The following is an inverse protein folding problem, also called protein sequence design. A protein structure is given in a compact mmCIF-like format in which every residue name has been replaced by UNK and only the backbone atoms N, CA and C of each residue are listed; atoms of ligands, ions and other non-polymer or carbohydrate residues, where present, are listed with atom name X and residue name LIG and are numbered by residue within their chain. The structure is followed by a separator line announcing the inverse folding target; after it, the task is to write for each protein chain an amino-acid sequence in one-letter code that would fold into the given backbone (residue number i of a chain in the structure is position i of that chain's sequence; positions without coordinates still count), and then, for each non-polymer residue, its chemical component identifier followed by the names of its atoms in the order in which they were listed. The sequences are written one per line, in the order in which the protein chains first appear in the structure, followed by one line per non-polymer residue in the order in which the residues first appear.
data_IF_142822461070
#
_entry.id   IF_142822461070
#
_cell.length_a   1.000
_cell.length_b   1.000
_cell.length_c   1.000
_cell.angle_alpha   90.00
_cell.angle_beta   90.00
_cell.angle_gamma   90.00
#
_symmetry.space_group_name_H-M   'P 1'
#
loop_
_entity.id
_entity.type
_entity.pdbx_description
1 polymer ?
#
# COMPACT_ATOMS: atom_id res chain seq x y z
N UNK A 1 -26.78 6.86 8.55
CA UNK A 1 -24.98 6.84 9.56
C UNK A 1 -24.45 7.44 9.11
N UNK A 2 -23.51 7.59 9.99
CA UNK A 2 -22.62 8.67 9.69
C UNK A 2 -20.91 8.34 9.68
N UNK A 3 -20.45 8.57 9.08
CA UNK A 3 -18.95 7.58 8.82
C UNK A 3 -18.29 8.75 8.53
N UNK A 4 -17.07 8.51 9.39
CA UNK A 4 -15.56 9.52 9.39
C UNK A 4 -14.52 8.51 8.34
N UNK A 5 -13.63 9.09 7.38
CA UNK A 5 -12.95 8.05 6.89
C UNK A 5 -11.76 9.05 6.89
N UNK A 6 -10.81 8.35 8.24
CA UNK A 6 -9.07 9.12 8.43
C UNK A 6 -8.40 8.49 7.28
N UNK A 7 -7.52 9.31 6.25
CA UNK A 7 -6.85 9.22 5.42
C UNK A 7 -7.51 8.81 3.89
N UNK A 8 -6.76 10.03 3.51
CA UNK A 8 -7.53 10.28 2.09
C UNK A 8 -6.74 9.67 0.46
N UNK A 9 -6.50 8.12 0.68
CA UNK A 9 -5.74 7.46 -0.55
C UNK A 9 -6.72 6.62 -1.03
N UNK A 10 -6.48 6.27 -2.31
CA UNK A 10 -7.36 5.41 -3.23
C UNK A 10 -8.64 4.46 -2.26
N UNK A 11 -8.12 3.93 -1.29
CA UNK A 11 -8.76 2.78 -0.86
C UNK A 11 -9.75 3.82 -0.24
N UNK A 12 -9.27 4.88 0.92
CA UNK A 12 -10.30 6.15 1.38
C UNK A 12 -11.28 6.69 0.61
N UNK A 13 -10.84 6.91 -0.60
CA UNK A 13 -12.03 7.07 -1.75
C UNK A 13 -13.24 6.64 -2.19
N UNK A 14 -12.03 5.19 -3.02
CA UNK A 14 -13.14 3.74 -3.09
C UNK A 14 -14.30 3.75 -1.69
N UNK A 15 -14.06 3.35 -1.25
CA UNK A 15 -14.52 2.87 0.43
C UNK A 15 -15.72 4.30 0.55
N UNK A 16 -15.57 5.41 0.83
CA UNK A 16 -16.45 6.88 0.43
C UNK A 16 -17.28 6.48 -0.80
N UNK A 17 -17.43 6.50 -1.65
CA UNK A 17 -17.62 6.31 -2.54
C UNK A 17 -18.73 5.26 -2.71
N UNK A 18 -18.21 4.39 -2.30
CA UNK A 18 -19.59 3.19 -1.65
C UNK A 18 -20.49 3.46 -0.79
N UNK A 19 -19.75 3.09 0.47
CA UNK A 19 -20.54 3.89 1.48
C UNK A 19 -21.48 5.22 1.44
N UNK A 20 -21.38 6.20 0.81
CA UNK A 20 -21.99 6.98 0.12
C UNK A 20 -23.21 6.46 -1.24
N UNK A 21 -23.36 5.45 -1.68
CA UNK A 21 -24.20 5.08 -2.85
C UNK A 21 -25.12 4.11 -1.52
N UNK A 22 -24.37 3.26 -0.57
CA UNK A 22 -25.22 2.60 0.42
C UNK A 22 -26.25 3.85 1.23
N UNK A 23 -26.25 5.47 0.57
CA UNK A 23 -27.02 6.14 1.50
C UNK A 23 -26.30 6.84 2.74
N UNK A 24 -24.95 6.29 3.10
CA UNK A 24 -24.50 6.82 4.30
C UNK A 24 -23.52 8.29 3.74
N UNK A 25 -23.69 8.91 5.18
CA UNK A 25 -23.16 11.10 5.14
C UNK A 25 -21.52 10.47 5.86
N UNK A 26 -20.95 10.15 4.81
CA UNK A 26 -19.33 10.45 4.98
C UNK A 26 -18.65 11.71 4.79
N UNK A 27 -17.85 12.22 6.14
CA UNK A 27 -17.97 12.69 6.67
C UNK A 27 -16.08 13.08 6.81
N UNK A 28 -15.58 14.11 6.93
CA UNK A 28 -13.91 14.42 7.21
C UNK A 28 -12.98 13.31 6.63
N UNK A 29 -12.72 13.44 5.55
CA UNK A 29 -12.20 12.83 4.57
C UNK A 29 -10.72 13.84 4.46
N UNK A 30 -9.84 13.93 5.81
CA UNK A 30 -8.67 14.46 5.99
C UNK A 30 -7.04 13.55 5.46
N UNK A 31 -6.52 14.22 4.09
CA UNK A 31 -5.18 13.92 4.17
C UNK A 31 -4.44 13.65 5.18
N UNK A 32 -3.66 13.12 5.58
CA UNK A 32 -2.38 12.97 6.85
C UNK A 32 -1.63 14.22 6.43
N UNK A 33 -1.67 15.19 5.68
CA UNK A 33 -0.80 16.07 5.28
C UNK A 33 -0.43 17.09 6.34
N UNK A 34 0.22 17.57 6.93
CA UNK A 34 0.27 18.76 7.85
C UNK A 34 0.28 20.10 6.90
N UNK A 35 0.35 19.77 5.50
CA UNK A 35 0.30 21.27 4.81
C UNK A 35 -0.84 22.05 4.57
N UNK A 36 -1.42 22.98 5.66
CA UNK A 36 -2.18 24.00 6.00
C UNK A 36 -3.46 23.86 5.78
N UNK A 37 -4.33 23.13 6.64
CA UNK A 37 -5.80 22.50 7.35
C UNK A 37 -5.20 22.87 8.76
N UNK A 38 -6.22 23.62 9.04
CA UNK A 38 -6.24 24.12 10.58
C UNK A 38 -6.56 23.09 11.35
N UNK A 39 -5.56 22.23 12.26
CA UNK A 39 -5.44 21.13 13.38
C UNK A 39 -6.44 20.53 13.65
N UNK A 40 -7.57 21.91 14.40
CA UNK A 40 -8.65 21.51 15.06
C UNK A 40 -9.98 20.56 14.08
N UNK A 41 -10.14 20.99 12.98
CA UNK A 41 -10.72 20.07 11.89
C UNK A 41 -10.62 18.92 11.16
N UNK A 42 -9.75 18.36 11.60
CA UNK A 42 -9.11 16.99 11.11
C UNK A 42 -9.73 15.71 12.14
N UNK A 43 -9.50 16.11 13.22
CA UNK A 43 -9.33 14.85 14.21
C UNK A 43 -10.51 14.80 15.34
N UNK A 44 -11.54 15.96 14.84
CA UNK A 44 -12.86 16.01 15.41
C UNK A 44 -13.93 15.51 14.76
N UNK A 45 -13.92 13.93 14.98
CA UNK A 45 -15.15 13.27 14.31
C UNK A 45 -16.85 13.31 15.19
N UNK A 46 -17.04 13.93 15.31
CA UNK A 46 -18.38 14.59 15.64
C UNK A 46 -19.44 13.74 16.72
N UNK A 47 -20.10 13.41 15.94
CA UNK A 47 -21.27 12.41 16.30
C UNK A 47 -20.87 10.85 15.45
N UNK A 48 -19.93 10.86 14.56
CA UNK A 48 -19.92 10.13 13.93
C UNK A 48 -19.85 8.18 14.59
N UNK A 49 -20.63 7.77 13.95
CA UNK A 49 -20.91 6.21 14.43
C UNK A 49 -20.18 5.20 14.40
N UNK A 50 -19.37 5.59 12.85
CA UNK A 50 -18.25 4.49 12.33
C UNK A 50 -17.01 5.59 12.31
N UNK A 51 -15.77 5.06 12.11
CA UNK A 51 -14.55 5.87 12.08
C UNK A 51 -13.30 5.19 11.45
N UNK A 52 -13.46 5.19 10.28
CA UNK A 52 -12.15 3.85 9.63
C UNK A 52 -10.83 4.80 9.33
N UNK A 53 -9.88 4.22 9.75
CA UNK A 53 -8.55 4.82 9.89
C UNK A 53 -8.13 3.98 8.46
N UNK A 54 -7.62 4.32 7.69
CA UNK A 54 -7.24 4.21 6.46
C UNK A 54 -5.66 4.95 5.79
N UNK A 55 -4.86 5.50 6.90
CA UNK A 55 -3.88 6.22 6.74
C UNK A 55 -2.65 5.18 6.46
N UNK A 56 -1.73 5.66 5.27
CA UNK A 56 -0.93 4.99 4.99
C UNK A 56 0.45 4.68 6.21
N UNK A 57 0.93 3.72 5.89
CA UNK A 57 1.77 2.98 6.61
C UNK A 57 3.36 3.23 7.55
N UNK A 58 3.63 3.99 6.13
CA UNK A 58 5.46 4.55 6.16
C UNK A 58 6.34 4.78 7.46
N UNK A 59 5.97 6.23 7.46
CA UNK A 59 6.46 6.26 8.89
C UNK A 59 6.11 5.81 10.38
N UNK A 60 5.44 4.79 10.39
CA UNK A 60 5.11 3.61 11.55
C UNK A 60 3.89 4.40 11.80
N UNK A 61 3.09 3.14 12.75
CA UNK A 61 1.89 3.02 13.27
C UNK A 61 1.64 4.59 14.33
N UNK A 62 3.02 5.24 14.70
CA UNK A 62 2.69 6.63 15.13
C UNK A 62 1.94 7.64 14.83
N UNK A 63 1.23 7.69 13.48
CA UNK A 63 0.27 8.33 12.62
C UNK A 63 -0.92 7.99 13.09
N UNK A 64 -1.30 6.64 13.48
CA UNK A 64 -2.44 6.15 13.87
C UNK A 64 -2.27 6.03 15.36
N UNK A 65 -1.40 5.72 16.09
CA UNK A 65 -1.45 6.13 17.50
C UNK A 65 -1.45 7.74 17.42
N UNK A 66 -0.97 8.98 16.80
CA UNK A 66 -1.06 10.13 17.23
C UNK A 66 -2.42 10.74 16.78
N UNK A 67 -3.17 10.16 15.78
CA UNK A 67 -4.74 9.88 15.35
C UNK A 67 -5.34 9.91 16.49
N UNK A 68 -5.00 8.29 17.14
CA UNK A 68 -5.80 7.71 18.18
C UNK A 68 -5.91 8.47 19.29
N UNK A 69 -4.47 8.99 19.43
CA UNK A 69 -4.66 9.76 20.69
C UNK A 69 -5.44 10.98 20.89
N UNK A 70 -5.71 11.63 19.73
CA UNK A 70 -6.24 13.27 18.97
C UNK A 70 -8.04 12.71 19.07
N UNK A 71 -8.30 11.79 18.48
CA UNK A 71 -9.47 11.26 18.37
C UNK A 71 -10.61 11.76 18.99
N UNK A 72 -11.82 12.06 19.44
CA UNK A 72 -12.74 12.46 20.51
C UNK A 72 -14.02 11.41 19.79
N UNK A 73 -14.02 10.57 20.54
CA UNK A 73 -14.84 9.64 20.38
C UNK A 73 -16.25 9.51 21.48
N UNK A 74 -17.28 8.89 20.62
CA UNK A 74 -18.72 8.48 21.21
C UNK A 74 -19.13 7.21 21.88
N UNK A 75 -19.86 7.07 22.79
CA UNK A 75 -19.83 5.72 23.29
C UNK A 75 -20.48 4.86 22.02
N UNK A 76 -20.06 3.57 21.77
CA UNK A 76 -20.87 2.91 20.92
C UNK A 76 -20.31 2.70 19.24
N UNK A 77 -19.15 4.23 19.10
CA UNK A 77 -18.54 3.79 17.88
C UNK A 77 -18.32 2.82 17.44
N UNK A 78 -17.70 2.78 16.54
CA UNK A 78 -17.10 1.64 15.46
C UNK A 78 -15.75 2.24 14.99
N UNK A 79 -14.72 1.72 15.55
CA UNK A 79 -13.77 1.84 15.33
C UNK A 79 -13.04 0.63 14.41
N UNK A 80 -12.97 1.36 13.08
CA UNK A 80 -12.07 0.11 11.89
C UNK A 80 -10.80 0.66 11.38
N UNK A 81 -10.11 -0.25 12.08
CA UNK A 81 -8.55 -0.23 10.81
C UNK A 81 -8.44 -0.86 9.70
N UNK A 82 -8.38 -0.29 8.41
CA UNK A 82 -8.67 -0.35 6.88
C UNK A 82 -7.23 -0.51 6.68
N UNK A 83 -6.28 -0.34 7.22
CA UNK A 83 -4.94 0.24 6.79
C UNK A 83 -4.20 -1.20 6.83
N UNK A 84 -2.76 -1.33 6.37
CA UNK A 84 -2.23 -2.33 7.13
C UNK A 84 -1.72 -2.20 7.95
N UNK A 85 -1.29 -3.33 9.34
CA UNK A 85 -0.45 -2.54 10.69
C UNK A 85 0.63 -4.10 11.25
N UNK A 86 1.48 -3.21 11.90
CA UNK A 86 2.35 -4.52 12.22
C UNK A 86 1.31 -5.15 13.67
N UNK A 87 2.04 -6.35 13.31
CA UNK A 87 1.59 -7.63 14.42
C UNK A 87 1.62 -6.64 16.18
N UNK A 88 1.07 -6.87 17.15
CA UNK A 88 0.62 -6.12 17.69
C UNK A 88 -0.18 -4.82 17.55
N UNK A 89 -0.21 -4.20 16.87
CA UNK A 89 -0.62 -2.56 16.60
C UNK A 89 -1.94 -2.69 17.45
N UNK A 90 -3.01 -3.57 17.60
CA UNK A 90 -4.32 -3.85 18.01
C UNK A 90 -3.96 -4.05 19.30
N UNK A 91 -3.47 -4.40 19.75
CA UNK A 91 -3.15 -5.21 21.30
C UNK A 91 -2.64 -3.15 22.33
N UNK A 92 -1.85 -2.41 20.76
CA UNK A 92 -1.60 -1.25 21.54
C UNK A 92 -2.25 -0.34 21.66
N UNK A 93 -3.31 -0.65 20.78
CA UNK A 93 -4.83 0.28 20.64
C UNK A 93 -5.66 0.12 21.84
N UNK A 94 -5.81 -1.62 22.39
CA UNK A 94 -6.50 -1.68 23.53
C UNK A 94 -5.80 -0.87 24.91
N UNK A 95 -4.95 -0.61 24.66
CA UNK A 95 -3.68 -0.25 26.27
C UNK A 95 -4.13 1.10 26.19
N UNK A 96 -3.86 1.69 24.52
CA UNK A 96 -4.01 3.09 25.07
C UNK A 96 -5.53 3.91 24.92
N UNK A 97 -6.89 3.11 24.41
CA UNK A 97 -7.83 3.48 24.47
C UNK A 97 -8.48 3.14 26.25
N UNK A 98 -7.88 1.83 26.81
CA UNK A 98 -7.79 1.75 28.45
C UNK A 98 -7.53 2.77 28.95
N UNK A 99 -6.31 3.33 28.82
CA UNK A 99 -5.73 4.51 29.75
C UNK A 99 -6.88 5.73 29.52
N UNK A 100 -7.45 5.36 28.16
CA UNK A 100 -8.35 6.63 27.97
C UNK A 100 -9.45 6.44 28.61
N UNK A 101 -9.96 5.33 29.63
CA UNK A 101 -11.29 4.93 30.41
C UNK A 101 -12.34 4.60 29.56
N UNK A 102 -11.62 3.62 28.32
CA UNK A 102 -12.34 3.26 26.99
C UNK A 102 -12.80 1.63 27.45
N UNK A 103 -13.23 0.27 27.03
CA UNK A 103 -13.65 -0.73 26.87
C UNK A 103 -13.56 -1.44 25.86
N UNK A 104 -13.10 -2.01 24.65
CA UNK A 104 -13.59 -2.32 23.82
C UNK A 104 -14.54 -3.42 23.92
N UNK A 105 -15.80 -3.53 22.88
CA UNK A 105 -16.69 -4.40 22.89
C UNK A 105 -18.08 -3.86 24.08
N UNK A 106 -17.16 -2.91 24.65
CA UNK A 106 -18.65 -2.41 25.78
C UNK A 106 -18.68 -0.16 25.19
N UNK A 107 -17.79 0.26 25.23
CA UNK A 107 -17.86 2.00 25.10
C UNK A 107 -17.79 2.28 24.03
N UNK A 108 -16.65 1.20 22.90
CA UNK A 108 -16.66 1.34 21.65
C UNK A 108 -16.28 -0.14 20.72
N UNK A 109 -16.42 -0.47 19.49
CA UNK A 109 -15.95 -1.77 18.90
C UNK A 109 -14.80 -1.29 18.10
N UNK A 110 -13.92 -2.22 18.19
CA UNK A 110 -12.34 -2.14 17.41
C UNK A 110 -12.58 -3.50 16.68
N UNK A 111 -12.41 -3.13 14.86
CA UNK A 111 -12.19 -4.02 13.84
C UNK A 111 -11.20 -3.72 12.99
N UNK A 112 -10.64 -5.13 12.61
CA UNK A 112 -9.73 -4.54 11.32
C UNK A 112 -10.09 -5.46 10.02
N UNK A 113 -10.55 -4.69 9.20
CA UNK A 113 -10.77 -5.32 7.76
C UNK A 113 -9.73 -4.44 6.72
N UNK A 114 -8.61 -4.89 6.60
CA UNK A 114 -7.58 -4.38 5.53
C UNK A 114 -8.03 -4.19 4.37
N UNK A 115 -8.27 -3.56 4.10
CA UNK A 115 -8.80 -3.22 2.16
C UNK A 115 -8.14 -3.33 1.18
N UNK A 116 -8.83 -4.49 -0.12
CA UNK A 116 -8.19 -4.75 -0.83
C UNK A 116 -8.14 -3.41 -2.35
N UNK A 117 -7.23 -3.14 -2.79
CA UNK A 117 -6.69 -2.09 -3.93
C UNK A 117 -7.38 -1.81 -5.04
N UNK A 118 -7.92 -3.40 -5.47
CA UNK A 118 -8.14 -4.67 -6.70
C UNK A 118 -9.91 -4.10 -7.13
N UNK A 119 -10.45 -3.74 -5.76
CA UNK A 119 -11.99 -3.27 -6.16
C UNK A 119 -12.26 -2.25 -6.75
N UNK A 120 -12.73 -2.41 -8.29
CA UNK A 120 -12.96 -1.73 -9.47
C UNK A 120 -14.13 -2.09 -8.92
N UNK A 121 -14.77 -0.28 -8.97
CA UNK A 121 -16.17 -0.25 -8.95
C UNK A 121 -17.23 -0.79 -9.65
N UNK A 122 -16.66 -0.85 -11.05
CA UNK A 122 -17.40 -0.93 -12.05
C UNK A 122 -17.23 -2.85 -12.53
N UNK A 123 -16.32 -3.35 -12.14
CA UNK A 123 -16.00 -4.73 -12.19
C UNK A 123 -17.04 -5.66 -11.82
N UNK A 124 -17.61 -5.18 -10.38
CA UNK A 124 -18.70 -6.26 -9.87
C UNK A 124 -17.87 -7.43 -9.25
N UNK A 125 -16.82 -7.35 -9.14
CA UNK A 125 -16.24 -8.71 -8.38
C UNK A 125 -15.64 -8.19 -7.08
N UNK A 126 -16.33 -8.67 -5.92
CA UNK A 126 -16.50 -8.34 -4.64
C UNK A 126 -15.34 -9.64 -4.36
N UNK A 127 -14.15 -9.72 -4.22
CA UNK A 127 -13.01 -10.54 -3.89
C UNK A 127 -13.79 -10.87 -1.88
N UNK A 128 -12.96 -11.72 -1.34
CA UNK A 128 -13.68 -11.91 -0.50
C UNK A 128 -12.52 -11.01 0.89
N UNK A 129 -13.29 -10.57 1.73
CA UNK A 129 -12.23 -9.52 2.43
C UNK A 129 -12.39 -10.01 4.05
N UNK A 130 -11.16 -9.94 4.48
CA UNK A 130 -11.56 -10.53 5.53
C UNK A 130 -11.84 -9.51 6.90
N UNK A 131 -12.50 -10.23 7.93
CA UNK A 131 -12.64 -8.93 9.23
C UNK A 131 -12.77 -9.77 10.43
N UNK A 132 -12.14 -8.95 11.25
CA UNK A 132 -11.67 -9.49 12.47
C UNK A 132 -12.05 -8.34 13.62
N UNK A 133 -12.39 -8.73 14.88
CA UNK A 133 -12.97 -7.94 16.22
C UNK A 133 -12.01 -8.19 16.76
N UNK A 134 -11.10 -7.08 17.79
CA UNK A 134 -10.86 -7.01 18.74
C UNK A 134 -11.43 -8.28 20.53
N UNK A 135 -13.10 -8.19 20.30
CA UNK A 135 -13.69 -9.14 20.79
C UNK A 135 -14.80 -9.71 20.12
N UNK A 136 -15.63 -10.64 20.54
CA UNK A 136 -16.87 -10.97 19.83
C UNK A 136 -18.06 -9.68 19.61
N UNK A 137 -18.38 -9.05 20.69
CA UNK A 137 -18.95 -7.96 20.11
C UNK A 137 -18.36 -6.90 19.48
N UNK A 138 -17.18 -6.47 19.17
CA UNK A 138 -16.69 -5.80 17.90
C UNK A 138 -16.35 -6.30 16.75
N UNK A 139 -16.32 -7.86 16.59
CA UNK A 139 -17.05 -8.36 15.48
C UNK A 139 -18.06 -8.53 14.46
N UNK A 140 -18.84 -8.74 15.91
CA UNK A 140 -20.35 -8.40 15.21
C UNK A 140 -20.60 -7.22 15.15
N UNK A 141 -20.52 -5.98 15.60
CA UNK A 141 -21.22 -4.84 15.00
C UNK A 141 -20.00 -4.46 13.64
N UNK A 142 -18.49 -4.92 13.45
CA UNK A 142 -17.98 -4.57 12.24
C UNK A 142 -18.61 -5.14 10.88
N UNK A 143 -19.15 -6.60 11.00
CA UNK A 143 -19.88 -7.33 10.49
C UNK A 143 -21.18 -6.56 9.67
N UNK A 144 -21.87 -6.05 10.89
CA UNK A 144 -23.19 -5.65 10.86
C UNK A 144 -23.13 -4.38 9.71
N UNK A 145 -21.98 -3.42 10.20
CA UNK A 145 -21.82 -2.50 9.06
C UNK A 145 -21.08 -2.62 7.93
N UNK A 146 -20.29 -3.75 7.86
CA UNK A 146 -19.27 -3.98 6.42
C UNK A 146 -19.80 -5.12 5.63
N UNK A 147 -21.16 -5.45 5.92
CA UNK A 147 -21.70 -6.08 5.00
C UNK A 147 -22.76 -4.98 3.86
N UNK A 148 -22.90 -3.87 4.17
CA UNK A 148 -23.07 -2.69 3.32
C UNK A 148 -22.06 -2.52 2.21
N UNK A 149 -20.68 -2.90 2.51
CA UNK A 149 -19.94 -2.89 1.52
C UNK A 149 -18.96 -3.60 0.70
N UNK A 150 -19.20 -4.85 1.35
CA UNK A 150 -18.34 -6.27 0.80
C UNK A 150 -20.23 -7.23 1.24
N UNK A 151 -20.05 -8.05 -0.07
CA UNK A 151 -20.79 -9.65 0.07
C UNK A 151 -20.33 -10.59 0.90
N UNK A 152 -18.96 -10.27 0.85
CA UNK A 152 -17.98 -11.80 1.19
C UNK A 152 -17.25 -11.14 2.21
N UNK A 153 -17.29 -10.90 3.54
CA UNK A 153 -17.17 -10.72 4.72
C UNK A 153 -16.54 -12.63 4.99
N UNK A 154 -15.25 -12.61 5.54
CA UNK A 154 -14.68 -13.94 6.50
C UNK A 154 -14.44 -13.38 7.84
N UNK A 155 -15.26 -13.95 8.27
CA UNK A 155 -14.75 -13.46 9.67
C UNK A 155 -13.73 -14.36 10.34
N UNK A 156 -12.47 -13.70 11.11
CA UNK A 156 -11.07 -14.39 11.63
C UNK A 156 -11.17 -14.03 12.89
N UNK A 157 -10.88 -15.28 14.05
CA UNK A 157 -11.35 -15.05 15.53
C UNK A 157 -10.05 -14.63 15.66
N UNK A 158 -8.83 -14.54 15.59
CA UNK A 158 -7.52 -14.51 15.89
C UNK A 158 -7.12 -12.57 15.00
N UNK A 159 -7.27 -11.55 15.99
CA UNK A 159 -6.90 -10.14 14.91
C UNK A 159 -5.79 -10.52 14.89
N UNK A 160 -4.42 -11.38 15.18
CA UNK A 160 -3.07 -11.02 15.23
C UNK A 160 -2.86 -11.77 13.52
N UNK A 161 -4.33 -12.80 13.01
CA UNK A 161 -4.32 -12.88 11.88
C UNK A 161 -4.40 -11.60 11.28
N UNK A 162 -5.44 -11.29 11.44
CA UNK A 162 -6.14 -10.00 10.54
C UNK A 162 -4.84 -8.89 10.20
N UNK A 163 -3.84 -8.53 11.34
CA UNK A 163 -2.23 -7.94 11.21
C UNK A 163 -1.86 -8.38 10.48
N UNK A 164 -1.53 -9.77 10.29
CA UNK A 164 0.21 -10.57 9.50
C UNK A 164 -0.67 -10.87 7.78
N UNK A 165 -1.85 -10.90 7.77
CA UNK A 165 -2.60 -11.26 6.60
C UNK A 165 -1.80 -10.31 5.21
N UNK A 166 -1.81 -9.38 5.92
CA UNK A 166 -1.62 -8.16 4.37
C UNK A 166 0.24 -8.08 4.51
N UNK A 167 0.74 -8.17 5.52
CA UNK A 167 2.11 -8.39 5.73
C UNK A 167 2.75 -9.87 4.40
N UNK A 168 1.61 -10.66 4.79
CA UNK A 168 2.23 -12.08 4.23
C UNK A 168 1.97 -11.99 2.72
N UNK A 169 0.58 -11.81 2.12
CA UNK A 169 0.51 -11.16 1.02
C UNK A 169 1.48 -10.36 0.32
N UNK A 170 2.09 -9.17 0.81
CA UNK A 170 3.11 -8.13 -0.36
C UNK A 170 4.91 -9.29 0.05
N UNK A 171 4.88 -9.83 0.88
CA UNK A 171 5.90 -10.73 1.36
C UNK A 171 5.48 -11.77 0.14
N UNK A 172 4.64 -12.41 0.13
CA UNK A 172 4.14 -13.41 -1.06
C UNK A 172 4.37 -13.12 -2.43
N UNK A 173 3.93 -11.89 -2.71
CA UNK A 173 4.17 -11.12 -3.92
C UNK A 173 5.97 -10.33 -3.92
N UNK A 174 6.12 -10.10 -3.20
CA UNK A 174 7.57 -9.80 -3.52
C UNK A 174 8.30 -10.96 -4.03
N UNK A 175 8.38 -12.32 -3.10
CA UNK A 175 9.17 -13.58 -3.90
C UNK A 175 9.37 -13.68 -5.23
N UNK A 176 7.64 -13.66 -5.56
CA UNK A 176 7.18 -13.81 -7.21
C UNK A 176 7.43 -12.86 -7.83
N UNK A 177 7.87 -11.69 -7.94
CA UNK A 177 8.14 -10.53 -8.34
C UNK A 177 9.83 -10.64 -8.72
N UNK A 178 10.89 -11.16 -7.51
CA UNK A 178 12.09 -11.07 -7.20
C UNK A 178 12.51 -12.39 -8.24
N UNK A 179 12.08 -13.45 -7.93
CA UNK A 179 12.09 -14.91 -8.90
C UNK A 179 11.91 -14.63 -10.25
N UNK A 180 10.56 -13.64 -10.66
CA UNK A 180 10.79 -13.04 -12.29
C UNK A 180 11.85 -12.32 -12.65
N UNK A 181 12.49 -11.41 -11.97
CA UNK A 181 13.41 -11.05 -11.95
C UNK A 181 14.94 -11.01 -12.27
N UNK A 182 15.09 -11.83 -11.76
CA UNK A 182 16.18 -13.48 -11.92
C UNK A 182 15.93 -13.85 -13.16
N UNK A 183 14.82 -14.15 -13.47
CA UNK A 183 14.42 -15.43 -14.64
C UNK A 183 14.18 -14.42 -16.12
N UNK A 184 14.03 -13.17 -15.64
CA UNK A 184 14.18 -12.05 -16.51
C UNK A 184 15.65 -11.39 -17.49
N UNK A 185 16.31 -11.71 -15.98
CA UNK A 185 18.04 -11.10 -16.34
C UNK A 185 18.83 -12.25 -17.26
N UNK A 186 18.31 -13.69 -16.35
CA UNK A 186 18.66 -15.18 -17.03
C UNK A 186 18.36 -14.95 -18.69
N UNK A 187 16.71 -14.75 -19.06
CA UNK A 187 16.48 -14.32 -20.38
C UNK A 187 17.43 -13.66 -21.20
N UNK A 188 17.39 -12.44 -20.58
CA UNK A 188 18.27 -11.34 -21.32
C UNK A 188 19.54 -12.09 -21.76
N UNK A 189 20.28 -12.55 -20.55
CA UNK A 189 21.87 -12.63 -21.26
C UNK A 189 22.21 -13.89 -22.27
N UNK A 190 20.53 -14.57 -22.04
CA UNK A 190 20.56 -16.06 -23.11
C UNK A 190 19.99 -15.50 -24.15
N UNK A 191 19.52 -14.46 -24.93
CA UNK A 191 18.37 -13.92 -25.90
C UNK A 191 17.17 -14.51 -26.00
N UNK A 192 16.84 -14.86 -24.76
CA UNK A 192 15.41 -15.46 -24.91
C UNK A 192 14.20 -14.37 -24.69
N UNK A 193 13.21 -14.32 -25.37
CA UNK A 193 12.27 -13.64 -25.35
C UNK A 193 11.38 -13.29 -23.97
N UNK A 194 11.69 -12.59 -22.88
CA UNK A 194 10.83 -12.96 -22.06
C UNK A 194 9.37 -12.57 -21.94
N UNK A 195 8.88 -11.62 -22.73
CA UNK A 195 7.22 -11.73 -22.76
C UNK A 195 6.90 -12.92 -23.60
N UNK A 196 7.67 -14.12 -24.60
CA UNK A 196 6.98 -15.06 -24.74
C UNK A 196 7.51 -16.13 -23.84
N UNK A 197 8.12 -16.53 -23.22
CA UNK A 197 8.41 -17.33 -22.06
C UNK A 197 7.53 -17.16 -20.83
N UNK A 198 7.34 -16.00 -19.97
CA UNK A 198 6.71 -15.85 -19.42
C UNK A 198 5.22 -15.94 -19.48
N UNK A 199 5.04 -15.82 -20.49
CA UNK A 199 3.09 -15.85 -21.55
C UNK A 199 3.03 -18.06 -21.46
N UNK A 200 3.81 -18.50 -21.89
CA UNK A 200 4.47 -19.59 -22.33
C UNK A 200 4.73 -20.59 -20.84
N UNK A 201 5.11 -20.07 -19.56
CA UNK A 201 4.91 -20.58 -18.36
C UNK A 201 3.55 -20.19 -17.59
N UNK A 202 2.91 -19.13 -17.73
CA UNK A 202 1.57 -18.66 -17.14
C UNK A 202 0.59 -19.79 -17.82
N UNK A 203 0.54 -20.44 -19.18
CA UNK A 203 -0.37 -20.87 -19.57
C UNK A 203 -0.79 -22.21 -18.80
N UNK A 204 0.61 -22.52 -18.12
CA UNK A 204 0.34 -24.26 -17.32
C UNK A 204 -0.42 -23.63 -15.98
N UNK A 205 -1.05 -22.59 -15.74
CA UNK A 205 -1.75 -22.01 -14.24
C UNK A 205 -1.07 -21.71 -13.83
N UNK A 206 0.13 -21.50 -14.07
CA UNK A 206 1.72 -20.63 -12.93
C UNK A 206 1.19 -19.14 -12.93
N UNK A 207 1.51 -18.20 -12.28
CA UNK A 207 2.02 -16.88 -12.25
C UNK A 207 2.90 -16.22 -12.10
N UNK A 208 3.55 -15.95 -13.16
CA UNK A 208 4.64 -15.27 -13.63
C UNK A 208 4.46 -13.98 -13.64
N UNK A 209 4.83 -12.93 -12.59
CA UNK A 209 4.62 -11.42 -12.81
C UNK A 209 5.08 -11.38 -13.77
N UNK A 210 4.85 -9.69 -14.18
CA UNK A 210 5.60 -8.58 -15.20
C UNK A 210 6.66 -8.33 -13.91
N UNK A 211 7.97 -7.83 -14.67
CA UNK A 211 9.13 -7.21 -13.83
C UNK A 211 9.31 -5.88 -14.19
N UNK A 212 8.42 -4.48 -13.38
CA UNK A 212 8.94 -3.42 -13.47
C UNK A 212 10.71 -3.69 -13.01
N UNK A 213 10.82 -2.01 -13.16
CA UNK A 213 12.07 -1.47 -12.52
C UNK A 213 12.33 -1.07 -11.38
N UNK A 214 11.05 -0.47 -10.91
CA UNK A 214 11.15 -0.46 -9.29
C UNK A 214 9.73 -1.19 -9.15
N UNK A 215 10.09 -1.20 -7.55
CA UNK A 215 8.89 -1.92 -6.69
C UNK A 215 8.29 -0.97 -6.01
N UNK A 216 7.20 -0.51 -5.59
CA UNK A 216 6.59 -0.28 -4.35
C UNK A 216 7.29 -0.21 -2.96
N UNK A 217 7.08 0.61 -2.16
CA UNK A 217 8.37 0.55 -1.54
C UNK A 217 7.46 -0.76 -0.42
N UNK A 218 6.06 -0.86 -0.18
CA UNK A 218 5.34 -1.31 0.61
C UNK A 218 5.90 -2.67 0.98
N UNK A 219 6.18 -3.79 -0.38
CA UNK A 219 6.88 -4.77 -0.30
C UNK A 219 7.80 -5.26 -0.22
N UNK A 220 8.68 -4.30 -0.40
CA UNK A 220 10.34 -4.70 0.28
C UNK A 220 10.35 -4.36 1.63
N UNK A 221 9.58 -3.65 2.39
CA UNK A 221 9.22 -2.90 3.38
C UNK A 221 8.46 -4.35 4.38
N UNK A 222 7.65 -4.70 3.69
CA UNK A 222 6.88 -6.00 4.85
C UNK A 222 7.83 -7.06 4.36
N UNK A 223 8.64 -7.35 3.19
CA UNK A 223 9.46 -8.58 3.06
C UNK A 223 10.50 -8.25 4.45
N UNK A 224 11.02 -6.66 4.27
CA UNK A 224 12.67 -7.04 5.12
C UNK A 224 11.75 -7.04 6.76
N UNK A 225 10.83 -6.64 6.98
CA UNK A 225 10.06 -6.73 8.33
C UNK A 225 9.88 -7.89 8.33
N UNK A 226 9.26 -8.73 7.66
CA UNK A 226 9.14 -10.78 8.02
C UNK A 226 10.79 -11.37 8.25
N UNK A 227 11.95 -11.01 7.34
CA UNK A 227 13.23 -11.36 7.21
C UNK A 227 13.66 -11.13 8.79
N UNK A 228 13.38 -9.75 9.54
CA UNK A 228 13.92 -9.60 10.83
C UNK A 228 13.22 -10.62 12.15
N UNK A 229 12.15 -11.07 12.13
CA UNK A 229 11.59 -11.64 12.81
C UNK A 229 11.51 -13.16 12.35
N UNK A 230 12.04 -13.64 10.84
CA UNK A 230 12.23 -14.91 10.47
C UNK A 230 12.88 -15.24 9.69
N UNK A 231 14.14 -14.74 10.32
CA UNK A 231 15.34 -14.66 9.43
C UNK A 231 15.66 -15.98 8.48
N UNK A 232 15.34 -15.85 7.07
CA UNK A 232 15.04 -16.73 6.12
C UNK A 232 15.83 -17.06 4.99
N UNK A 233 17.04 -17.92 4.22
CA UNK A 233 17.62 -17.65 2.92
C UNK A 233 16.91 -17.05 1.92
N UNK A 234 15.24 -17.72 2.17
CA UNK A 234 14.21 -17.11 1.01
C UNK A 234 13.80 -15.87 0.68
N UNK A 235 13.77 -15.40 2.14
CA UNK A 235 12.92 -13.58 2.28
C UNK A 235 14.66 -12.78 1.91
N UNK A 236 15.57 -12.88 2.25
CA UNK A 236 17.26 -12.58 2.36
C UNK A 236 17.90 -12.35 1.03
N UNK A 237 17.10 -14.17 0.03
CA UNK A 237 17.30 -13.56 -1.55
C UNK A 237 16.73 -13.13 -2.40
N UNK A 238 15.78 -12.67 -1.76
CA UNK A 238 14.31 -12.02 -2.59
C UNK A 238 14.88 -10.85 -2.44
N UNK A 239 15.16 -10.54 -1.42
CA UNK A 239 16.01 -8.81 -1.23
C UNK A 239 16.67 -8.62 -2.23
N UNK A 240 17.91 -9.29 -2.34
CA UNK A 240 19.42 -9.31 -2.60
C UNK A 240 18.89 -9.55 -3.78
N UNK A 241 18.10 -10.50 -4.87
CA UNK A 241 17.35 -10.41 -6.21
C UNK A 241 17.28 -9.27 -6.73
N UNK A 242 16.39 -8.33 -5.84
CA UNK A 242 15.97 -7.29 -6.31
C UNK A 242 16.78 -6.04 -6.18
N UNK A 243 17.51 -6.01 -5.33
CA UNK A 243 18.62 -5.03 -4.95
C UNK A 243 19.55 -5.50 -6.60
N UNK A 244 19.86 -6.69 -6.97
CA UNK A 244 20.65 -6.89 -7.80
C UNK A 244 19.85 -6.60 -9.37
N UNK A 245 18.69 -6.85 -9.92
CA UNK A 245 18.20 -6.53 -10.68
C UNK A 245 18.14 -5.08 -10.70
N UNK A 246 17.71 -3.92 -10.14
CA UNK A 246 18.37 -2.60 -10.13
C UNK A 246 19.34 -2.73 -10.53
N UNK A 247 20.94 -2.82 -10.15
CA UNK A 247 21.70 -2.80 -10.45
C UNK A 247 22.61 -3.25 -11.67
N UNK A 248 21.80 -4.47 -12.45
CA UNK A 248 21.92 -4.78 -13.36
C UNK A 248 20.94 -3.58 -14.75
N UNK A 249 19.90 -3.27 -14.40
CA UNK A 249 19.19 -2.24 -15.24
C UNK A 249 20.16 -0.97 -14.82
N UNK A 250 20.86 -0.23 -13.88
CA UNK A 250 21.73 0.40 -14.37
C UNK A 250 23.07 0.28 -14.78
N UNK A 251 23.58 -0.78 -15.28
CA UNK A 251 24.46 -1.62 -16.38
C UNK A 251 24.23 -1.42 -17.49
N UNK A 252 22.87 -1.22 -17.83
CA UNK A 252 22.66 -1.70 -19.49
C UNK A 252 22.34 -0.16 -19.57
N UNK A 253 22.09 0.77 -19.07
CA UNK A 253 22.29 2.49 -19.19
C UNK A 253 24.11 2.49 -19.72
N UNK A 254 24.22 3.78 -20.67
CA UNK A 254 25.13 4.41 -20.89
C UNK A 254 25.58 5.84 -20.20
N UNK A 255 26.13 6.16 -19.92
CA UNK A 255 26.66 7.40 -19.22
C UNK A 255 26.24 8.15 -20.10
N UNK A 256 25.74 9.57 -19.32
CA UNK A 256 25.24 10.83 -20.29
C UNK A 256 23.55 10.38 -20.75
N UNK A 257 23.73 9.13 -20.97
CA UNK A 257 22.20 8.99 -21.54
C UNK A 257 21.21 9.76 -21.02
N UNK A 258 20.16 10.24 -21.37
CA UNK A 258 18.62 11.57 -20.66
C UNK A 258 17.60 9.88 -20.91
N UNK A 259 17.47 9.27 -19.66
CA UNK A 259 16.57 8.18 -18.75
C UNK A 259 15.68 9.14 -18.44
N UNK A 260 13.66 8.10 -18.76
CA UNK A 260 12.97 9.12 -18.02
C UNK A 260 12.69 7.59 -17.47
N UNK A 261 11.86 7.83 -16.07
CA UNK A 261 11.42 6.81 -14.80
C UNK A 261 10.20 7.55 -14.40
N UNK A 262 9.16 6.39 -15.08
CA UNK A 262 7.68 6.59 -14.98
C UNK A 262 7.28 5.58 -13.61
N UNK A 263 6.44 6.56 -13.03
CA UNK A 263 6.05 5.84 -11.55
C UNK A 263 7.34 6.20 -10.39
N UNK A 264 7.01 6.61 -9.44
CA UNK A 264 8.01 6.98 -8.20
C UNK A 264 7.63 6.31 -7.44
N UNK A 265 6.13 6.24 -7.20
CA UNK A 265 5.41 5.85 -5.98
C UNK A 265 4.44 4.82 -6.74
N UNK A 266 4.45 3.64 -5.91
CA UNK A 266 3.43 2.29 -6.28
C UNK A 266 1.70 2.54 -5.87
N UNK A 267 1.40 3.51 -4.85
CA UNK A 267 0.03 3.76 -4.89
C UNK A 267 0.13 5.19 -3.63
N UNK A 268 -0.97 5.49 -3.56
CA UNK A 268 -1.27 7.01 -2.92
C UNK A 268 -0.77 7.10 -1.18
N UNK A 269 0.43 6.66 -1.19
CA UNK A 269 0.74 6.39 0.38
C UNK A 269 1.71 7.57 0.13
N UNK A 270 1.77 7.83 1.53
CA UNK A 270 3.24 8.81 2.45
C UNK A 270 4.27 8.65 1.38
N UNK A 271 4.58 9.43 0.58
CA UNK A 271 6.47 9.34 0.07
C UNK A 271 7.72 9.26 0.73
N UNK A 272 7.65 8.04 1.24
CA UNK A 272 8.89 7.65 1.82
C UNK A 272 10.08 7.23 1.02
N UNK A 273 10.79 8.67 0.20
CA UNK A 273 11.73 7.90 -0.23
C UNK A 273 12.89 7.45 -0.01
N UNK A 274 13.50 7.39 1.00
CA UNK A 274 14.26 6.93 1.61
C UNK A 274 14.63 5.10 1.40
N UNK A 275 13.73 4.59 1.44
CA UNK A 275 13.57 3.44 0.96
C UNK A 275 12.91 2.93 -0.01
N UNK A 276 12.79 3.62 -0.98
CA UNK A 276 11.89 3.68 -1.72
C UNK A 276 12.92 2.71 -3.04
N UNK A 277 12.64 1.47 -3.38
CA UNK A 277 13.53 1.04 -4.68
C UNK A 277 13.37 1.80 -6.14
N UNK A 278 12.52 2.19 -6.34
CA UNK A 278 12.55 3.32 -7.81
C UNK A 278 13.69 4.42 -7.26
N UNK A 279 13.41 5.37 -6.39
CA UNK A 279 14.34 5.90 -5.83
C UNK A 279 15.39 6.03 -5.76
N UNK A 280 15.76 4.77 -5.26
CA UNK A 280 17.47 4.25 -5.24
C UNK A 280 17.83 4.06 -6.76
N UNK A 281 16.74 3.28 -7.63
CA UNK A 281 17.31 3.25 -9.13
C UNK A 281 17.66 4.61 -9.39
N UNK A 282 16.89 5.70 -10.01
CA UNK A 282 17.08 7.30 -9.87
C UNK A 282 18.59 7.85 -9.21
N UNK A 283 18.63 7.17 -8.31
CA UNK A 283 20.20 7.70 -7.48
C UNK A 283 21.03 7.28 -8.22
N UNK A 284 21.03 5.50 -8.44
CA UNK A 284 21.99 4.84 -9.17
C UNK A 284 22.14 5.67 -10.65
N UNK A 285 21.29 5.73 -11.26
CA UNK A 285 21.45 6.33 -12.21
C UNK A 285 22.01 7.15 -12.50
N UNK A 286 21.60 8.63 -11.43
CA UNK A 286 22.13 9.97 -11.86
C UNK A 286 23.75 10.00 -11.30
N UNK A 287 24.04 8.86 -10.27
CA UNK A 287 25.29 8.65 -9.77
C UNK A 287 26.48 8.34 -11.06
N UNK A 288 25.49 7.14 -11.99
CA UNK A 288 26.38 6.94 -13.11
C UNK A 288 26.78 8.24 -14.20
N UNK A 289 26.17 8.88 -14.06
CA UNK A 289 26.32 10.79 -15.12
C UNK A 289 25.03 10.17 -16.27
N UNK A 290 23.72 9.45 -15.46
CA UNK A 290 22.58 9.97 -16.78
C UNK A 290 21.86 11.14 -15.98
N UNK A 291 21.17 11.61 -16.94
CA UNK A 291 20.27 12.70 -17.15
C UNK A 291 19.22 11.89 -16.75
N UNK A 292 18.32 11.93 -15.46
CA UNK A 292 17.15 10.97 -15.15
C UNK A 292 15.95 12.38 -14.87
N UNK A 293 15.29 11.88 -15.65
CA UNK A 293 13.54 12.15 -15.74
C UNK A 293 12.80 11.68 -14.83
N UNK A 294 11.64 12.54 -14.46
CA UNK A 294 10.22 11.46 -13.37
C UNK A 294 9.72 12.08 -13.96
N UNK A 295 8.19 10.76 -13.74
CA UNK A 295 6.80 11.21 -14.17
C UNK A 295 6.37 10.24 -13.30
N UNK A 296 5.06 10.59 -12.78
CA UNK A 296 4.39 10.00 -11.80
C UNK A 296 2.97 10.52 -11.94
N UNK A 297 2.19 9.88 -12.02
CA UNK A 297 0.53 10.33 -11.93
C UNK A 297 0.52 10.49 -11.03
N UNK A 298 0.44 10.72 -9.74
CA UNK A 298 -0.28 11.10 -8.59
C UNK A 298 0.74 12.12 -7.84
N UNK A 299 1.83 12.44 -8.81
CA UNK A 299 2.92 13.44 -8.27
C UNK A 299 2.76 14.54 -9.14
N UNK A 300 2.59 15.95 -8.90
CA UNK A 300 2.72 16.99 -9.94
C UNK A 300 4.00 17.16 -10.47
N UNK A 301 4.45 17.83 -11.02
CA UNK A 301 5.34 18.23 -11.82
C UNK A 301 6.47 18.87 -10.72
N UNK A 302 5.48 19.87 -10.25
CA UNK A 302 6.01 21.09 -8.86
C UNK A 302 6.49 20.15 -7.70
N UNK A 303 6.01 18.85 -7.11
CA UNK A 303 6.01 18.29 -6.01
C UNK A 303 7.38 17.71 -6.82
N UNK A 304 7.28 16.74 -7.57
CA UNK A 304 8.82 16.06 -8.29
C UNK A 304 9.75 16.97 -8.29
N UNK A 305 9.81 18.30 -8.38
CA UNK A 305 10.92 19.28 -8.64
C UNK A 305 11.14 19.66 -6.48
N UNK A 306 9.81 19.93 -6.00
CA UNK A 306 10.39 19.88 -4.74
C UNK A 306 11.00 18.79 -3.85
N UNK A 307 10.63 17.65 -4.47
CA UNK A 307 11.42 16.63 -3.86
C UNK A 307 13.22 16.07 -4.32
N UNK A 308 13.48 17.24 -5.19
CA UNK A 308 14.72 17.59 -6.36
C UNK A 308 14.68 16.32 -7.22
N UNK A 309 13.66 15.88 -7.92
CA UNK A 309 13.66 15.45 -9.08
C UNK A 309 13.32 15.95 -10.51
N UNK A 310 14.01 15.67 -11.23
CA UNK A 310 13.77 16.27 -12.57
C UNK A 310 12.43 15.95 -13.53
N UNK A 311 11.04 17.02 -13.52
CA UNK A 311 10.08 16.26 -13.88
C UNK A 311 10.20 16.53 -15.58
N UNK A 312 9.58 15.32 -16.62
CA UNK A 312 9.57 15.07 -17.93
C UNK A 312 9.97 16.81 -18.82
N UNK A 313 10.95 16.80 -19.96
CA UNK A 313 11.14 17.85 -20.75
C UNK A 313 10.59 17.54 -22.18
N UNK A 314 9.30 17.78 -22.83
CA UNK A 314 9.18 17.98 -23.93
C UNK A 314 10.19 18.19 -25.11
N UNK A 315 10.97 18.55 -24.89
CA UNK A 315 12.06 19.13 -25.73
C UNK A 315 13.65 18.29 -25.51
N UNK A 316 13.22 16.98 -25.15
CA UNK A 316 14.46 16.20 -24.43
C UNK A 316 14.00 15.25 -25.19
N UNK A 317 15.05 14.50 -26.10
CA UNK A 317 14.46 12.86 -26.04
C UNK A 317 15.34 11.84 -25.37
N UNK A 318 14.30 11.10 -24.63
CA UNK A 318 14.87 9.86 -23.79
C UNK A 318 15.33 8.81 -24.70
N UNK A 319 16.48 8.61 -23.99
CA UNK A 319 17.37 7.03 -24.61
C UNK A 319 16.41 5.61 -24.27
N UNK A 320 16.17 5.80 -22.83
CA UNK A 320 16.02 4.79 -22.20
C UNK A 320 14.74 5.36 -21.10
N UNK A 321 13.37 4.51 -21.42
CA UNK A 321 12.25 4.53 -20.73
C UNK A 321 12.15 3.54 -19.36
N UNK A 322 12.19 3.62 -18.18
CA UNK A 322 12.06 2.78 -17.05
C UNK A 322 10.31 2.93 -16.98
N UNK A 323 9.40 2.05 -16.73
CA UNK A 323 8.25 2.15 -15.88
C UNK A 323 8.56 0.97 -14.82
N UNK A 324 7.26 1.88 -13.96
CA UNK A 324 7.13 0.73 -13.07
C UNK A 324 5.67 0.53 -13.29
N UNK A 325 5.60 -0.90 -13.46
CA UNK A 325 4.72 -2.02 -13.84
C UNK A 325 3.74 -1.78 -12.28
N UNK A 326 2.30 -2.01 -12.82
CA UNK A 326 1.32 -2.47 -12.48
C UNK A 326 1.31 -4.07 -11.78
N UNK A 327 2.06 -4.64 -10.66
CA UNK A 327 1.99 -6.02 -10.28
C UNK A 327 1.10 -7.02 -10.69
N UNK A 328 -0.18 -6.46 -11.25
CA UNK A 328 -1.45 -7.39 -11.47
C UNK A 328 -1.71 -6.52 -12.67
N UNK A 329 -0.89 -7.37 -14.01
CA UNK A 329 -2.25 -7.64 -14.67
C UNK A 329 -2.54 -9.44 -14.92
N UNK A 330 -3.18 -10.02 -13.64
CA UNK A 330 -3.72 -11.05 -13.72
C UNK A 330 -5.10 -10.49 -14.80
N UNK A 331 -5.57 -11.36 -15.83
CA UNK A 331 -6.55 -11.37 -16.37
C UNK A 331 -6.78 -10.40 -17.12
N UNK A 332 -6.54 -9.94 -18.80
CA UNK A 332 -7.34 -9.75 -19.97
C UNK A 332 -7.27 -10.51 -20.94
N UNK A 333 -8.35 -11.77 -21.30
CA UNK A 333 -8.41 -12.71 -22.62
C UNK A 333 -8.13 -12.00 -23.44
#
# INVERSE_FOLDING_TARGET
MRVSIMGLQKQGLNLAFRLTREGMKVENLAVCRENGKREKELYDTGDSEVIILGMPVGAGTCFLYQTLNRLVLQKGVLLAVATSVMPGTTEHIRELMAQRGWIAGRDFNLVLTPFHNELNPEAGDAAPQIISGLTPACLARGREFFAHCSDQLVPISDIRIAEIVPIIENAHRFIHMSFAQEVKDYCTQNQIDWPVLRWAVNLAGHTLPEVCAGVGDDLPRDMAFLQGFCPSPLFAGALAADVRYRHNLCQKVKDGQHVLVIGLVADDETLELVNNPTAQLICQLQHKGCHVYVQDEHISPRELAALGFEPPNPQVKYDVIFKQGEIYQAWED
#
